data_IF_558809350961
#
_entry.id   IF_558809350961
#
_cell.length_a   1.000
_cell.length_b   1.000
_cell.length_c   1.000
_cell.angle_alpha   90.00
_cell.angle_beta   90.00
_cell.angle_gamma   90.00
#
_symmetry.space_group_name_H-M   'P 1'
#
loop_
_entity.id
_entity.type
_entity.pdbx_description
1 polymer ?
#
# COMPACT_ATOMS: atom_id res chain seq x y z
N UNK A 1 46.20 -16.24 -51.21
CA UNK A 1 44.95 -16.53 -49.85
C UNK A 1 44.94 -14.99 -49.36
N UNK A 2 46.18 -15.46 -48.47
CA UNK A 2 46.70 -14.33 -47.92
C UNK A 2 47.01 -13.51 -47.86
N UNK A 3 47.17 -12.63 -48.97
CA UNK A 3 47.06 -11.19 -49.21
C UNK A 3 45.57 -10.54 -49.28
N UNK A 4 44.52 -11.55 -49.51
CA UNK A 4 43.09 -11.10 -49.85
C UNK A 4 42.84 -10.58 -48.10
N UNK A 5 43.19 -11.28 -46.98
CA UNK A 5 43.33 -11.46 -45.93
C UNK A 5 43.90 -10.25 -45.14
N UNK A 6 44.73 -9.87 -45.55
CA UNK A 6 45.90 -9.02 -44.86
C UNK A 6 44.92 -7.71 -45.21
N UNK A 7 44.29 -7.27 -46.61
CA UNK A 7 43.51 -6.10 -47.12
C UNK A 7 42.55 -6.16 -46.21
N UNK A 8 41.75 -7.16 -46.21
CA UNK A 8 40.49 -7.29 -45.45
C UNK A 8 40.54 -6.69 -43.58
N UNK A 9 42.18 -7.55 -42.92
CA UNK A 9 42.29 -6.63 -41.61
C UNK A 9 42.68 -5.41 -41.71
N UNK A 10 43.46 -4.57 -42.71
CA UNK A 10 43.95 -3.89 -42.72
C UNK A 10 42.69 -2.54 -42.94
N UNK A 11 42.05 -3.27 -44.00
CA UNK A 11 40.85 -2.08 -44.14
C UNK A 11 39.99 -2.35 -42.81
N UNK A 12 39.69 -3.35 -42.03
CA UNK A 12 39.04 -3.58 -40.66
C UNK A 12 39.63 -2.29 -39.46
N UNK A 13 41.02 -2.43 -40.29
CA UNK A 13 41.78 -1.73 -38.53
C UNK A 13 41.58 -0.20 -39.28
N UNK A 14 41.42 -0.05 -40.07
CA UNK A 14 40.77 1.64 -40.85
C UNK A 14 40.05 1.91 -40.43
N UNK A 15 39.06 1.30 -40.20
CA UNK A 15 37.53 1.68 -40.11
C UNK A 15 37.71 1.79 -38.51
N UNK A 16 38.26 1.06 -37.67
CA UNK A 16 37.99 0.82 -36.35
C UNK A 16 39.02 1.97 -35.47
N UNK A 17 39.82 2.83 -36.53
CA UNK A 17 40.73 3.42 -36.08
C UNK A 17 40.52 5.10 -36.42
N UNK A 18 39.81 4.99 -37.86
CA UNK A 18 39.43 6.36 -38.87
C UNK A 18 37.97 6.53 -39.31
N UNK A 19 37.36 5.19 -38.69
CA UNK A 19 35.84 5.19 -39.35
C UNK A 19 35.24 6.08 -38.31
N UNK A 20 33.68 6.57 -38.55
CA UNK A 20 32.95 7.34 -38.00
C UNK A 20 32.85 6.60 -36.40
N UNK A 21 33.15 5.46 -36.04
CA UNK A 21 32.59 4.52 -34.74
C UNK A 21 33.25 4.54 -33.63
N UNK A 22 34.57 5.18 -33.26
CA UNK A 22 34.98 5.05 -32.01
C UNK A 22 34.95 6.54 -31.03
N UNK A 23 34.38 7.41 -31.96
CA UNK A 23 33.91 9.14 -30.96
C UNK A 23 33.11 8.87 -30.65
N UNK A 24 32.56 8.23 -29.97
CA UNK A 24 30.76 8.42 -29.29
C UNK A 24 30.30 9.47 -28.29
N UNK A 25 31.95 9.83 -27.95
CA UNK A 25 31.10 11.19 -27.31
C UNK A 25 31.53 12.73 -27.78
N UNK A 26 29.99 12.78 -28.33
CA UNK A 26 29.58 14.08 -29.02
C UNK A 26 29.99 14.67 -28.03
N UNK A 27 31.05 16.09 -28.72
CA UNK A 27 31.21 17.02 -27.99
C UNK A 27 30.33 18.37 -27.67
N UNK A 28 29.73 18.56 -26.42
CA UNK A 28 28.65 19.84 -26.25
C UNK A 28 28.09 20.63 -27.46
N UNK A 29 29.92 20.61 -27.28
CA UNK A 29 29.72 21.88 -28.59
C UNK A 29 28.83 21.49 -30.38
N UNK A 30 29.14 19.72 -30.56
CA UNK A 30 27.93 19.24 -31.53
C UNK A 30 26.95 19.38 -31.29
N UNK A 31 26.15 18.98 -30.00
CA UNK A 31 25.61 18.56 -30.34
C UNK A 31 24.33 19.92 -30.10
N UNK A 32 25.30 20.97 -29.88
CA UNK A 32 24.02 22.39 -30.04
C UNK A 32 24.03 22.58 -31.45
N UNK A 33 25.20 22.49 -31.77
CA UNK A 33 24.99 22.94 -33.25
C UNK A 33 23.78 21.97 -34.11
N UNK A 34 23.63 20.50 -33.63
CA UNK A 34 22.48 19.93 -34.27
C UNK A 34 21.29 20.49 -34.00
N UNK A 35 21.12 20.99 -32.47
CA UNK A 35 19.92 21.31 -32.01
C UNK A 35 19.58 23.03 -33.08
N UNK A 36 20.49 23.91 -33.33
CA UNK A 36 20.07 25.06 -33.86
C UNK A 36 19.70 24.79 -35.14
N UNK A 37 20.77 23.25 -35.91
CA UNK A 37 20.15 22.98 -37.63
C UNK A 37 18.59 22.70 -37.48
N UNK A 38 17.93 21.78 -36.40
CA UNK A 38 16.77 21.04 -35.84
C UNK A 38 16.05 22.65 -36.38
N UNK A 39 16.21 23.56 -35.31
CA UNK A 39 15.86 24.60 -34.77
C UNK A 39 15.24 25.28 -36.37
N UNK A 40 16.50 25.49 -36.83
CA UNK A 40 16.08 26.49 -38.26
C UNK A 40 14.94 25.55 -39.23
N UNK A 41 15.30 23.90 -39.32
CA UNK A 41 14.57 23.22 -39.64
C UNK A 41 13.12 23.51 -39.39
N UNK A 42 12.83 23.39 -38.24
CA UNK A 42 11.77 23.83 -37.15
C UNK A 42 11.07 24.95 -37.94
N UNK A 43 11.50 25.99 -38.07
CA UNK A 43 11.28 26.86 -38.52
C UNK A 43 10.71 27.39 -39.90
N UNK A 44 11.53 26.41 -40.59
CA UNK A 44 11.45 26.73 -42.08
C UNK A 44 9.88 25.34 -42.24
N UNK A 45 9.91 24.96 -41.46
CA UNK A 45 9.07 23.63 -41.74
C UNK A 45 7.54 24.66 -41.63
N UNK A 46 6.28 24.02 -42.27
CA UNK A 46 5.11 25.00 -42.24
C UNK A 46 4.40 23.55 -41.49
N UNK A 47 3.66 24.25 -40.54
CA UNK A 47 2.40 23.58 -39.16
C UNK A 47 1.64 23.40 -39.95
N UNK A 48 1.14 22.28 -39.96
CA UNK A 48 -0.07 21.94 -40.33
C UNK A 48 -0.97 21.17 -39.57
N UNK A 49 -2.07 21.98 -39.20
CA UNK A 49 -3.22 21.54 -38.38
C UNK A 49 -4.03 20.42 -38.57
N UNK A 50 -3.59 19.25 -38.43
CA UNK A 50 -4.30 18.08 -38.42
C UNK A 50 -5.32 17.84 -37.47
N UNK A 51 -6.78 17.84 -38.01
CA UNK A 51 -8.14 17.59 -37.23
C UNK A 51 -7.82 15.79 -37.24
N UNK A 52 -8.05 15.18 -35.94
CA UNK A 52 -8.27 13.35 -35.60
C UNK A 52 -9.46 13.17 -34.99
N UNK A 53 -10.22 12.53 -35.46
CA UNK A 53 -11.33 12.12 -34.41
C UNK A 53 -10.49 10.55 -33.67
N UNK A 54 -10.39 10.83 -32.38
CA UNK A 54 -10.35 9.63 -31.56
C UNK A 54 -11.35 9.02 -30.73
N UNK A 55 -11.62 7.81 -31.11
CA UNK A 55 -12.64 7.18 -30.52
C UNK A 55 -12.61 6.71 -28.59
N UNK A 56 -13.29 7.53 -27.82
CA UNK A 56 -12.85 7.45 -26.51
C UNK A 56 -13.58 6.46 -26.12
N UNK A 57 -12.58 5.68 -25.31
CA UNK A 57 -13.19 4.50 -24.59
C UNK A 57 -14.84 4.92 -24.10
N UNK A 58 -15.43 4.33 -23.64
CA UNK A 58 -16.99 4.42 -22.80
C UNK A 58 -16.29 4.01 -21.72
N UNK A 59 -15.54 5.36 -21.04
CA UNK A 59 -15.23 5.27 -19.36
C UNK A 59 -16.89 4.58 -18.62
N UNK A 60 -17.26 3.64 -18.62
CA UNK A 60 -17.94 2.85 -18.00
C UNK A 60 -17.55 3.55 -16.33
N UNK A 61 -18.97 3.53 -15.11
CA UNK A 61 -18.14 3.76 -13.94
C UNK A 61 -18.15 2.99 -13.55
N UNK A 62 -16.48 2.46 -13.04
CA UNK A 62 -16.17 1.78 -12.45
C UNK A 62 -16.76 1.72 -11.29
N UNK A 63 -17.43 0.81 -10.36
CA UNK A 63 -17.79 0.59 -9.24
C UNK A 63 -16.83 0.55 -8.16
N UNK A 64 -17.28 1.58 -7.30
CA UNK A 64 -16.14 2.43 -6.08
C UNK A 64 -15.81 0.65 -4.93
N UNK A 65 -14.78 0.50 -4.57
CA UNK A 65 -15.04 -0.99 -3.03
C UNK A 65 -16.22 -0.70 -2.20
N UNK A 66 -16.49 0.41 -2.07
CA UNK A 66 -17.60 0.85 -0.82
C UNK A 66 -18.79 0.20 -1.42
N UNK A 67 -19.17 0.39 -3.00
CA UNK A 67 -20.74 0.32 -3.67
C UNK A 67 -20.16 -1.41 -3.83
N UNK A 68 -19.01 -2.09 -4.22
CA UNK A 68 -19.25 -3.24 -4.35
C UNK A 68 -19.20 -4.07 -2.74
N UNK A 69 -18.98 -3.58 -1.86
CA UNK A 69 -19.27 -4.46 -0.40
C UNK A 69 -20.57 -3.79 0.41
N UNK A 70 -21.28 -2.94 -0.18
CA UNK A 70 -22.52 -2.69 0.65
C UNK A 70 -23.06 -3.10 1.62
N UNK A 71 -23.60 -4.82 1.18
CA UNK A 71 -24.66 -5.56 1.50
C UNK A 71 -23.62 -6.99 2.90
N UNK A 72 -22.58 -6.30 3.03
CA UNK A 72 -21.52 -6.95 3.69
C UNK A 72 -21.97 -6.94 4.90
N UNK A 73 -22.09 -7.89 6.12
CA UNK A 73 -21.85 -7.62 7.77
C UNK A 73 -20.58 -6.79 8.26
N UNK A 74 -21.17 -5.73 9.30
CA UNK A 74 -19.83 -4.83 10.33
C UNK A 74 -19.95 -6.30 10.93
N UNK A 75 -18.98 -6.85 11.46
CA UNK A 75 -18.72 -7.53 12.13
C UNK A 75 -18.19 -7.04 13.78
N UNK A 76 -17.11 -6.02 13.61
CA UNK A 76 -15.86 -5.55 14.55
C UNK A 76 -16.62 -3.43 13.89
N UNK A 77 -16.27 -3.09 14.66
CA UNK A 77 -16.18 -1.50 15.15
C UNK A 77 -15.34 -1.04 15.88
N UNK A 78 -13.87 -0.53 15.41
CA UNK A 78 -12.76 -0.12 15.87
C UNK A 78 -12.68 1.61 15.86
N UNK A 79 -12.88 2.12 17.33
CA UNK A 79 -13.53 3.96 17.92
C UNK A 79 -11.40 3.78 18.08
N UNK A 80 -10.78 4.78 17.57
CA UNK A 80 -9.16 5.17 17.82
C UNK A 80 -9.38 6.71 18.22
N UNK A 81 -9.52 7.11 19.36
CA UNK A 81 -9.41 7.98 19.85
C UNK A 81 -7.85 8.60 20.24
N UNK A 82 -8.01 10.16 19.66
CA UNK A 82 -6.39 10.55 20.26
C UNK A 82 -5.98 10.62 21.61
N UNK A 83 -4.75 10.68 21.89
CA UNK A 83 -4.51 10.23 23.26
C UNK A 83 -4.78 11.98 23.89
N UNK A 84 -4.50 13.03 23.46
CA UNK A 84 -4.80 14.25 24.05
C UNK A 84 -6.45 14.12 24.33
N UNK A 85 -7.32 13.48 23.76
CA UNK A 85 -8.97 13.64 23.89
C UNK A 85 -9.16 12.45 25.12
N UNK A 86 -8.48 11.36 25.13
CA UNK A 86 -8.11 10.86 25.99
C UNK A 86 -8.04 11.38 27.46
N UNK A 87 -6.89 11.79 27.39
CA UNK A 87 -6.17 12.53 28.55
C UNK A 87 -7.22 14.02 29.07
N UNK A 88 -8.03 14.75 28.62
CA UNK A 88 -8.87 15.90 28.45
C UNK A 88 -10.38 15.93 27.27
N UNK A 89 -11.03 14.88 28.06
CA UNK A 89 -12.21 14.84 27.14
C UNK A 89 -13.21 15.60 27.14
N UNK A 90 -13.59 16.54 28.30
CA UNK A 90 -14.18 17.51 28.58
C UNK A 90 -13.71 18.94 27.87
N UNK A 91 -12.97 19.08 27.21
CA UNK A 91 -12.00 20.48 26.67
C UNK A 91 -12.08 20.31 25.26
N UNK A 92 -12.76 18.75 23.98
CA UNK A 92 -12.92 18.48 23.16
C UNK A 92 -14.54 18.68 22.53
N UNK A 93 -14.52 18.88 20.78
CA UNK A 93 -15.98 18.23 20.37
C UNK A 93 -15.62 17.95 19.68
N UNK A 94 -15.93 16.27 19.45
CA UNK A 94 -16.04 15.99 18.31
C UNK A 94 -16.74 16.66 17.19
N UNK A 95 -16.30 16.48 16.05
CA UNK A 95 -16.52 17.77 14.85
C UNK A 95 -17.27 16.44 13.82
N UNK A 96 -16.46 15.85 13.15
CA UNK A 96 -16.93 14.52 12.07
C UNK A 96 -15.60 13.23 12.49
N UNK A 97 -16.25 12.33 11.45
CA UNK A 97 -15.61 10.91 11.65
C UNK A 97 -14.91 10.11 10.25
N UNK A 98 -13.79 10.05 9.87
CA UNK A 98 -13.35 9.34 8.93
C UNK A 98 -13.37 8.05 9.31
N UNK A 99 -14.28 7.38 8.51
CA UNK A 99 -14.26 6.03 8.45
C UNK A 99 -13.43 5.30 6.99
N UNK A 100 -13.08 4.46 7.68
CA UNK A 100 -12.21 3.30 7.00
C UNK A 100 -12.78 1.62 6.97
N UNK A 101 -12.97 1.38 6.22
CA UNK A 101 -13.29 -0.16 6.37
C UNK A 101 -12.36 -1.00 5.53
N UNK A 102 -12.05 -2.24 6.77
CA UNK A 102 -11.25 -3.84 5.91
C UNK A 102 -12.42 -4.74 5.40
N UNK A 103 -11.60 -5.18 4.55
CA UNK A 103 -12.60 -6.38 4.45
C UNK A 103 -11.97 -7.57 4.56
N UNK A 104 -12.34 -8.96 5.66
CA UNK A 104 -12.01 -10.02 6.40
C UNK A 104 -12.13 -11.18 5.74
N UNK A 105 -11.30 -12.19 5.58
CA UNK A 105 -11.70 -12.89 4.88
C UNK A 105 -12.08 -14.37 6.22
N UNK A 106 -12.90 -15.20 6.52
CA UNK A 106 -13.07 -16.26 7.39
C UNK A 106 -13.86 -17.38 6.24
N UNK A 107 -13.32 -17.95 5.37
CA UNK A 107 -14.02 -18.57 4.69
C UNK A 107 -14.80 -19.68 5.42
N UNK A 108 -15.95 -19.85 5.02
CA UNK A 108 -16.98 -19.24 3.64
C UNK A 108 -17.49 -17.77 3.73
N UNK A 109 -17.27 -16.94 4.80
CA UNK A 109 -17.71 -15.43 5.10
C UNK A 109 -16.73 -14.60 4.74
N UNK A 110 -17.41 -13.46 4.28
CA UNK A 110 -16.88 -12.38 4.40
C UNK A 110 -17.28 -11.23 5.67
N UNK A 111 -16.56 -9.93 5.94
CA UNK A 111 -16.61 -9.65 6.65
C UNK A 111 -16.13 -7.97 6.69
N UNK A 112 -16.84 -7.65 7.31
CA UNK A 112 -16.14 -6.24 6.86
C UNK A 112 -16.04 -5.71 8.70
N UNK A 113 -14.73 -5.12 8.70
CA UNK A 113 -14.14 -4.59 9.79
C UNK A 113 -14.26 -2.88 9.54
N UNK A 114 -14.79 -2.08 10.62
CA UNK A 114 -14.84 -0.78 10.16
C UNK A 114 -14.34 0.08 11.01
N UNK A 115 -13.00 0.67 11.14
CA UNK A 115 -12.51 1.64 12.00
C UNK A 115 -13.07 3.17 11.31
N UNK A 116 -13.06 3.57 12.93
CA UNK A 116 -13.71 4.65 13.43
C UNK A 116 -12.90 5.83 13.55
N UNK A 117 -12.38 6.94 13.00
CA UNK A 117 -10.98 7.65 13.52
C UNK A 117 -12.10 8.99 13.57
N UNK A 118 -12.52 9.40 15.05
CA UNK A 118 -12.84 10.49 15.00
C UNK A 118 -11.98 11.88 14.99
N UNK A 119 -12.39 13.07 14.47
CA UNK A 119 -11.93 14.15 14.14
C UNK A 119 -12.51 15.11 15.29
N UNK A 120 -11.90 15.86 16.46
CA UNK A 120 -11.66 16.59 17.41
C UNK A 120 -11.50 17.83 16.91
N UNK A 121 -12.16 19.25 17.62
CA UNK A 121 -11.55 20.58 17.60
C UNK A 121 -11.60 20.51 19.14
N UNK A 122 -10.34 22.01 19.83
CA UNK A 122 -10.42 22.17 21.03
C UNK A 122 -11.82 23.39 21.44
N UNK A 123 -12.35 23.04 22.89
CA UNK A 123 -13.47 24.47 22.73
C UNK A 123 -12.80 25.94 23.29
N UNK A 124 -11.61 25.76 24.22
CA UNK A 124 -11.24 27.08 24.15
C UNK A 124 -10.42 27.61 23.04
N UNK A 125 -9.98 27.15 21.96
CA UNK A 125 -8.97 27.79 20.46
C UNK A 125 -9.82 27.20 19.54
N UNK A 126 -10.79 27.87 19.16
CA UNK A 126 -11.38 27.12 17.87
C UNK A 126 -10.17 27.83 16.35
N UNK A 127 -9.48 28.03 16.37
CA UNK A 127 -8.87 28.67 15.46
C UNK A 127 -7.18 27.46 15.35
N UNK A 128 -7.34 26.91 16.66
CA UNK A 128 -6.19 25.63 16.41
C UNK A 128 -6.63 24.48 14.96
N UNK A 129 -6.08 24.05 14.75
CA UNK A 129 -6.14 22.59 13.89
C UNK A 129 -6.83 21.32 14.39
N UNK A 130 -7.84 21.17 13.98
CA UNK A 130 -8.60 19.81 14.63
C UNK A 130 -7.17 18.76 14.80
N UNK A 131 -7.63 17.84 15.78
CA UNK A 131 -6.92 16.36 16.20
C UNK A 131 -7.64 15.82 16.05
N UNK A 132 -6.78 14.57 15.14
CA UNK A 132 -6.79 13.50 14.59
C UNK A 132 -5.79 12.69 14.84
N UNK A 133 -6.16 11.12 14.79
CA UNK A 133 -4.93 10.20 15.09
C UNK A 133 -4.72 9.84 13.60
N UNK A 134 -3.33 9.69 13.60
CA UNK A 134 -2.74 9.12 12.73
C UNK A 134 -3.63 7.65 11.44
N UNK A 135 -3.46 7.53 10.40
CA UNK A 135 -4.08 6.51 9.98
C UNK A 135 -3.57 5.44 10.29
N UNK A 136 -3.96 4.09 10.83
CA UNK A 136 -3.35 3.10 10.48
C UNK A 136 -2.74 2.71 9.17
N UNK A 137 -1.32 2.06 9.65
CA UNK A 137 -0.75 1.38 8.33
C UNK A 137 -1.68 1.00 7.69
N UNK A 138 -1.46 1.04 6.11
CA UNK A 138 -2.73 0.28 5.41
C UNK A 138 -2.26 -1.02 5.37
N UNK A 139 -3.05 -2.21 5.21
CA UNK A 139 -2.31 -3.69 4.96
C UNK A 139 -1.51 -3.46 3.20
N UNK A 140 -0.51 -4.06 3.38
CA UNK A 140 0.58 -4.17 2.74
C UNK A 140 -0.10 -4.59 1.06
N UNK A 141 -0.74 -4.28 -0.20
CA UNK A 141 -0.94 -5.10 -0.94
C UNK A 141 -0.08 -6.22 -1.63
N UNK A 142 1.34 -5.92 -0.89
CA UNK A 142 2.39 -6.85 -1.75
C UNK A 142 2.48 -8.60 -0.90
N UNK A 143 1.67 -8.33 0.51
CA UNK A 143 2.18 -9.84 1.26
C UNK A 143 0.94 -10.50 1.02
N UNK A 144 -0.11 -10.69 0.02
CA UNK A 144 -1.39 -11.37 -0.13
C UNK A 144 -0.60 -12.40 -1.12
N UNK A 145 0.95 -12.85 -1.22
CA UNK A 145 1.49 -13.76 -1.87
C UNK A 145 1.36 -14.86 -0.91
N UNK A 146 1.67 -15.20 0.39
CA UNK A 146 1.84 -16.16 1.18
C UNK A 146 0.87 -16.58 2.23
N UNK A 147 -0.35 -17.39 1.22
CA UNK A 147 -0.97 -18.04 1.99
C UNK A 147 -0.50 -19.71 2.12
N UNK A 148 1.11 -19.63 2.56
CA UNK A 148 1.49 -21.15 2.95
C UNK A 148 0.95 -20.90 4.58
N UNK A 149 0.74 -21.94 5.16
CA UNK A 149 0.36 -21.71 6.79
C UNK A 149 1.15 -21.59 7.59
N UNK A 150 1.48 -20.52 8.02
CA UNK A 150 2.33 -19.99 9.33
C UNK A 150 1.57 -20.93 10.48
N UNK A 151 2.69 -21.63 10.35
CA UNK A 151 2.32 -22.47 11.48
C UNK A 151 1.67 -21.68 13.00
N UNK A 152 0.78 -21.23 13.50
CA UNK A 152 0.51 -20.43 14.64
C UNK A 152 0.75 -21.77 15.81
N UNK A 153 1.82 -21.65 16.28
CA UNK A 153 2.52 -22.18 17.41
C UNK A 153 1.61 -21.19 18.86
N UNK A 154 0.32 -21.11 18.66
CA UNK A 154 -0.45 -20.85 20.07
C UNK A 154 -0.74 -22.02 20.65
N UNK A 155 -0.38 -23.06 20.69
CA UNK A 155 -0.74 -23.96 21.02
C UNK A 155 0.39 -24.58 22.56
N UNK A 156 1.08 -23.97 22.92
CA UNK A 156 2.10 -24.20 23.96
C UNK A 156 1.87 -23.18 24.93
N UNK A 157 0.83 -22.19 25.18
CA UNK A 157 0.71 -21.23 26.03
C UNK A 157 -0.46 -21.41 27.25
N UNK A 158 -1.73 -22.16 26.64
CA UNK A 158 -2.12 -22.46 27.45
C UNK A 158 -2.30 -23.82 28.30
N UNK A 159 -1.06 -24.29 28.22
CA UNK A 159 -1.03 -25.65 29.21
C UNK A 159 -0.32 -24.73 30.51
N UNK A 160 0.06 -23.82 30.30
CA UNK A 160 0.81 -23.08 31.51
C UNK A 160 -0.60 -22.35 32.49
N UNK A 161 -1.99 -22.48 32.80
CA UNK A 161 -3.29 -21.75 32.69
C UNK A 161 -4.21 -23.15 33.68
N UNK A 162 -4.28 -24.01 33.03
CA UNK A 162 -5.18 -25.13 33.63
C UNK A 162 -4.69 -25.75 34.92
N UNK A 163 -3.46 -25.57 35.12
CA UNK A 163 -2.88 -26.23 36.38
C UNK A 163 -3.38 -25.44 38.18
N UNK A 164 -4.38 -24.33 37.99
CA UNK A 164 -4.71 -23.78 39.17
C UNK A 164 -6.55 -24.12 39.41
N UNK A 165 -6.90 -24.61 38.80
CA UNK A 165 -8.08 -24.70 39.43
C UNK A 165 -8.75 -26.43 39.07
N UNK A 166 -8.66 -27.24 40.11
CA UNK A 166 -9.32 -28.16 40.43
C UNK A 166 -9.39 -28.27 41.62
N UNK A 167 -10.03 -27.58 42.22
CA UNK A 167 -10.58 -27.50 43.48
C UNK A 167 -12.43 -27.45 43.75
N UNK A 168 -12.64 -28.54 43.76
CA UNK A 168 -14.15 -29.14 43.76
C UNK A 168 -14.84 -30.43 43.70
N UNK A 169 -15.09 -31.12 44.50
CA UNK A 169 -15.94 -31.90 44.88
C UNK A 169 -15.93 -33.13 43.75
N UNK A 170 -15.56 -34.03 44.79
CA UNK A 170 -16.85 -34.98 44.78
C UNK A 170 -16.66 -36.15 45.78
N UNK A 171 -17.61 -36.34 46.60
CA UNK A 171 -17.89 -37.15 47.87
C UNK A 171 -17.16 -38.60 47.67
N UNK A 172 -16.96 -38.89 49.32
CA UNK A 172 -17.02 -40.44 49.48
C UNK A 172 -17.24 -40.31 51.00
N UNK A 173 -18.10 -41.14 51.56
CA UNK A 173 -18.55 -41.37 52.80
C UNK A 173 -17.33 -41.60 53.98
N UNK A 174 -17.77 -41.36 55.40
CA UNK A 174 -17.87 -42.34 56.65
C UNK A 174 -18.36 -41.94 57.46
N UNK A 175 -19.17 -41.67 58.36
CA UNK A 175 -19.64 -42.69 60.15
C UNK A 175 -19.17 -42.23 61.21
N UNK A 176 -20.47 -42.35 62.08
CA UNK A 176 -20.58 -41.93 63.59
C UNK A 176 -19.90 -40.94 64.09
N UNK A 177 -20.30 -40.27 65.38
CA UNK A 177 -21.07 -41.59 66.32
C UNK A 177 -21.72 -39.93 67.32
N UNK A 178 -22.62 -40.11 67.62
CA UNK A 178 -23.29 -40.25 69.66
C UNK A 178 -22.00 -39.16 70.40
N UNK A 179 -22.75 -38.42 71.68
CA UNK A 179 -24.09 -37.91 72.16
C UNK A 179 -23.63 -37.06 73.29
N UNK A 180 -25.32 -36.43 73.65
CA UNK A 180 -24.69 -35.49 75.05
C UNK A 180 -25.96 -34.46 75.01
#
# INVERSE_FOLDING_TARGET
MENNLLKEQVSWLKQQLFGSGKSERLDAAQLRLQLDELERQLENSATQSIAYERRVPKVGKHETSAERFKDLPVEETIVIEPEEVQAEPESFDQISQEETFEVDIHPPKLFKRCIVRPKYRRKADRSQPPVIVTAPPACDRRQLRLGGPARVDRVKQIRAAHAAQSAGCATLRFVRKSSG
#
